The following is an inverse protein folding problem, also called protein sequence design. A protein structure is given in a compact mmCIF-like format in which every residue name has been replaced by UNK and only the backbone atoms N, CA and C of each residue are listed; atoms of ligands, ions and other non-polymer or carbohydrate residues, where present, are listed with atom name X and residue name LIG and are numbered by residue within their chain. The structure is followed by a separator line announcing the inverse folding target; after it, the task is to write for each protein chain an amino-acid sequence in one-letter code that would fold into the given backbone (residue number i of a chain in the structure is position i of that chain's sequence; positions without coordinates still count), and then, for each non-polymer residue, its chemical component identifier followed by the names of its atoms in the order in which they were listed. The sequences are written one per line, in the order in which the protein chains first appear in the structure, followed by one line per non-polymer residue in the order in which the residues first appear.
data_IF_931789843649
#
_entry.id   IF_931789843649
#
_cell.length_a   1.000
_cell.length_b   1.000
_cell.length_c   1.000
_cell.angle_alpha   90.00
_cell.angle_beta   90.00
_cell.angle_gamma   90.00
#
_symmetry.space_group_name_H-M   'P 1'
#
loop_
_entity.id
_entity.type
_entity.pdbx_description
1 polymer ?
#
# COMPACT_ATOMS: atom_id res chain seq x y z
N UNK A 1 -18.84 45.15 -33.31
CA UNK A 1 -18.66 44.81 -32.27
C UNK A 1 -18.64 43.20 -32.26
N UNK A 2 -17.86 42.62 -31.94
CA UNK A 2 -17.93 40.92 -32.07
C UNK A 2 -18.06 40.74 -30.66
N UNK A 3 -18.65 39.34 -30.62
CA UNK A 3 -18.46 38.83 -28.75
C UNK A 3 -17.92 37.85 -28.59
N UNK A 4 -16.72 38.23 -27.71
CA UNK A 4 -15.95 37.40 -26.85
C UNK A 4 -16.54 36.08 -26.42
N UNK A 5 -15.86 35.23 -26.96
CA UNK A 5 -16.03 33.34 -26.71
C UNK A 5 -15.36 33.32 -25.46
N UNK A 6 -16.13 33.04 -23.93
CA UNK A 6 -16.00 33.20 -22.76
C UNK A 6 -15.43 31.22 -23.16
N UNK A 7 -14.10 31.68 -22.77
CA UNK A 7 -13.02 30.34 -22.91
C UNK A 7 -13.38 29.47 -21.61
N UNK A 8 -14.25 28.16 -21.62
CA UNK A 8 -14.85 27.63 -20.82
C UNK A 8 -13.43 26.15 -20.64
N UNK A 9 -13.26 25.71 -19.05
CA UNK A 9 -11.66 25.12 -18.97
C UNK A 9 -12.02 24.07 -19.56
N UNK A 10 -11.19 23.21 -20.15
CA UNK A 10 -10.93 21.64 -20.53
C UNK A 10 -11.21 21.34 -19.47
N UNK A 11 -12.15 20.86 -19.01
CA UNK A 11 -12.03 19.27 -18.09
C UNK A 11 -11.64 17.97 -19.05
N UNK A 12 -10.26 17.39 -18.78
CA UNK A 12 -10.03 16.43 -19.36
C UNK A 12 -11.01 15.38 -19.08
N UNK A 13 -11.93 15.11 -20.22
CA UNK A 13 -12.42 13.75 -20.34
C UNK A 13 -11.93 12.49 -19.94
N UNK A 14 -11.59 11.88 -18.88
CA UNK A 14 -11.10 10.73 -18.32
C UNK A 14 -11.37 9.38 -18.82
N UNK A 15 -12.21 9.70 -19.77
CA UNK A 15 -13.13 8.25 -20.55
C UNK A 15 -12.00 7.81 -21.39
N UNK A 16 -11.64 8.47 -22.32
CA UNK A 16 -10.83 7.96 -23.83
C UNK A 16 -9.22 8.05 -23.81
N UNK A 17 -8.76 8.92 -22.55
CA UNK A 17 -7.12 8.75 -22.81
C UNK A 17 -7.24 8.76 -21.27
N UNK A 18 -6.19 7.55 -20.76
CA UNK A 18 -5.96 7.79 -19.14
C UNK A 18 -4.92 9.28 -18.73
N UNK A 19 -4.83 9.37 -17.79
CA UNK A 19 -4.35 10.44 -17.33
C UNK A 19 -3.17 10.02 -17.56
N UNK A 20 -1.74 10.70 -17.44
CA UNK A 20 -0.16 10.26 -18.13
C UNK A 20 0.31 10.13 -16.63
N UNK A 21 0.28 8.82 -16.34
CA UNK A 21 0.86 8.64 -15.01
C UNK A 21 2.23 8.56 -15.12
N UNK A 22 3.17 8.86 -13.90
CA UNK A 22 4.90 9.35 -13.92
C UNK A 22 5.15 7.71 -13.99
N UNK A 23 5.80 7.19 -14.50
CA UNK A 23 6.95 5.75 -14.66
C UNK A 23 6.49 5.11 -13.47
N UNK A 24 6.54 5.65 -11.90
CA UNK A 24 6.65 4.54 -10.81
C UNK A 24 4.93 4.74 -10.47
N UNK A 25 3.95 5.43 -11.11
CA UNK A 25 2.44 5.00 -10.65
C UNK A 25 2.02 4.11 -11.59
N UNK A 26 2.92 4.04 -13.33
CA UNK A 26 2.65 3.14 -14.46
C UNK A 26 3.25 1.44 -13.75
N UNK A 27 3.90 1.54 -13.04
CA UNK A 27 4.89 0.37 -12.60
C UNK A 27 4.02 -0.34 -11.32
N UNK A 28 3.37 0.53 -10.47
CA UNK A 28 2.12 -0.14 -9.80
C UNK A 28 0.98 -0.39 -10.66
N UNK A 29 0.44 -0.15 -11.24
CA UNK A 29 -0.51 -0.13 -11.90
C UNK A 29 -0.36 -1.95 -12.58
N UNK A 30 0.99 -2.09 -13.41
CA UNK A 30 2.03 -2.96 -13.75
C UNK A 30 1.50 -3.90 -13.17
N UNK A 31 1.93 -3.97 -11.82
CA UNK A 31 1.52 -4.98 -10.72
C UNK A 31 0.57 -5.56 -10.30
N UNK A 32 -0.33 -4.18 -10.36
CA UNK A 32 -1.99 -4.99 -9.90
C UNK A 32 -2.44 -5.49 -11.29
N UNK A 33 -2.34 -5.41 -12.37
CA UNK A 33 -2.49 -5.66 -13.64
C UNK A 33 -1.71 -7.27 -13.57
N UNK A 34 -0.69 -7.29 -13.31
CA UNK A 34 0.15 -8.56 -13.59
C UNK A 34 -0.57 -9.68 -12.24
N UNK A 35 -0.56 -9.13 -10.98
CA UNK A 35 -1.96 -9.84 -10.13
C UNK A 35 -2.51 -10.47 -10.85
N UNK A 36 -3.23 -9.29 -11.18
CA UNK A 36 -4.97 -10.00 -11.33
C UNK A 36 -5.07 -11.14 -12.43
N UNK A 37 -4.47 -11.12 -13.75
CA UNK A 37 -3.69 -12.24 -14.85
C UNK A 37 -3.51 -13.50 -13.91
N UNK A 38 -2.63 -13.13 -12.88
CA UNK A 38 -1.75 -14.65 -12.45
C UNK A 38 -2.92 -15.13 -11.45
N UNK A 39 -4.06 -14.22 -11.28
CA UNK A 39 -5.17 -14.58 -10.40
C UNK A 39 -5.96 -15.57 -11.35
N UNK A 40 -5.80 -14.97 -12.37
CA UNK A 40 -7.05 -15.54 -13.24
C UNK A 40 -6.66 -16.84 -13.85
N UNK A 41 -5.32 -16.83 -13.79
CA UNK A 41 -4.23 -17.92 -14.46
C UNK A 41 -3.82 -19.41 -13.28
N UNK A 42 -4.35 -18.95 -12.19
CA UNK A 42 -3.81 -19.69 -11.48
C UNK A 42 -3.34 -20.80 -11.22
N UNK A 43 -4.33 -21.41 -11.77
CA UNK A 43 -4.36 -23.11 -11.88
C UNK A 43 -3.04 -23.51 -12.94
N UNK A 44 -3.15 -23.06 -13.91
CA UNK A 44 -1.93 -23.56 -14.93
C UNK A 44 -0.76 -22.45 -14.12
N UNK A 45 -0.73 -21.94 -13.44
CA UNK A 45 1.08 -21.15 -12.77
C UNK A 45 0.82 -22.59 -11.25
N UNK A 46 -0.06 -23.11 -10.87
CA UNK A 46 -0.16 -23.97 -9.76
C UNK A 46 0.33 -25.32 -10.75
N UNK A 47 0.31 -26.01 -11.56
CA UNK A 47 0.60 -27.31 -12.29
C UNK A 47 1.99 -27.07 -13.07
N UNK A 48 2.49 -25.83 -12.89
CA UNK A 48 3.52 -25.27 -13.42
C UNK A 48 4.71 -25.11 -12.67
N UNK A 49 4.32 -24.73 -11.30
CA UNK A 49 4.87 -24.61 -9.87
C UNK A 49 4.99 -26.15 -9.42
N UNK A 50 4.44 -27.14 -9.31
CA UNK A 50 4.02 -28.35 -9.07
C UNK A 50 4.96 -29.23 -9.73
N UNK A 51 5.12 -29.12 -10.98
CA UNK A 51 6.32 -29.55 -11.95
C UNK A 51 7.99 -29.09 -11.91
N UNK A 52 8.07 -27.83 -11.25
CA UNK A 52 9.41 -27.28 -11.09
C UNK A 52 9.52 -27.30 -9.48
N UNK A 53 9.04 -27.89 -8.75
CA UNK A 53 9.21 -28.78 -7.43
C UNK A 53 9.75 -30.20 -7.53
N UNK A 54 9.25 -30.59 -8.93
CA UNK A 54 9.72 -32.06 -8.71
C UNK A 54 11.17 -31.96 -9.40
N UNK A 55 11.17 -30.99 -10.11
CA UNK A 55 12.70 -31.40 -11.36
C UNK A 55 13.30 -29.37 -11.00
N UNK A 56 13.97 -29.17 -10.22
CA UNK A 56 14.23 -27.89 -10.04
C UNK A 56 15.27 -27.46 -11.29
N UNK A 57 15.97 -28.16 -11.47
CA UNK A 57 17.35 -28.20 -12.45
C UNK A 57 17.19 -27.94 -13.85
N UNK A 58 16.72 -28.80 -14.35
CA UNK A 58 15.53 -29.37 -15.47
C UNK A 58 14.50 -28.74 -16.00
N UNK A 59 13.62 -28.23 -15.21
CA UNK A 59 12.64 -27.81 -15.51
C UNK A 59 12.25 -26.77 -17.09
N UNK A 60 12.97 -26.16 -17.55
CA UNK A 60 12.59 -25.51 -18.34
C UNK A 60 12.98 -26.50 -19.87
N UNK A 61 12.76 -28.20 -19.69
CA UNK A 61 13.59 -28.40 -20.78
C UNK A 61 11.94 -29.62 -20.39
N UNK A 62 11.72 -30.02 -19.31
CA UNK A 62 10.93 -31.29 -18.64
C UNK A 62 9.35 -30.78 -18.69
N UNK A 63 9.14 -29.06 -17.70
CA UNK A 63 8.17 -28.51 -17.74
C UNK A 63 7.45 -27.59 -19.00
N UNK A 64 8.31 -27.54 -19.98
CA UNK A 64 8.22 -26.54 -21.32
C UNK A 64 6.56 -26.60 -21.50
N UNK A 65 5.87 -28.09 -21.44
CA UNK A 65 4.64 -27.87 -21.68
C UNK A 65 3.50 -27.15 -20.91
N UNK A 66 3.77 -27.02 -19.55
CA UNK A 66 3.41 -26.54 -18.40
C UNK A 66 3.79 -24.76 -18.29
N UNK A 67 5.17 -24.60 -18.56
CA UNK A 67 4.87 -23.45 -19.12
C UNK A 67 4.74 -22.62 -20.30
N UNK A 68 4.24 -23.32 -21.48
CA UNK A 68 3.30 -23.05 -22.38
C UNK A 68 2.24 -22.49 -22.49
N UNK A 69 1.36 -23.63 -21.78
CA UNK A 69 0.05 -23.82 -20.94
C UNK A 69 -0.27 -21.90 -19.98
N UNK A 70 0.68 -21.83 -19.30
CA UNK A 70 0.43 -21.11 -18.08
C UNK A 70 1.11 -19.48 -19.38
N UNK A 71 1.94 -19.80 -20.57
CA UNK A 71 2.07 -18.09 -20.79
C UNK A 71 1.25 -18.04 -21.77
N UNK A 72 0.22 -19.61 -22.48
CA UNK A 72 -0.31 -18.57 -23.27
C UNK A 72 -2.15 -18.17 -22.55
N UNK A 73 -2.04 -18.87 -21.11
CA UNK A 73 -3.64 -18.41 -20.36
C UNK A 73 -2.72 -16.75 -19.91
N UNK A 74 -1.61 -16.72 -19.70
CA UNK A 74 -0.96 -15.19 -19.34
C UNK A 74 -1.91 -14.12 -20.53
N UNK A 75 -1.22 -14.66 -22.12
CA UNK A 75 -1.02 -14.15 -23.11
C UNK A 75 -2.61 -13.63 -23.50
N UNK A 76 -3.62 -14.63 -23.24
CA UNK A 76 -5.19 -14.65 -23.55
C UNK A 76 -5.72 -13.24 -22.04
N UNK A 77 -5.49 -13.26 -20.91
CA UNK A 77 -6.00 -12.12 -20.56
C UNK A 77 -5.17 -10.97 -20.36
N UNK A 78 -4.19 -10.81 -21.40
CA UNK A 78 -2.93 -9.83 -21.11
C UNK A 78 -3.68 -8.51 -22.05
N UNK A 79 -5.02 -8.20 -22.03
CA UNK A 79 -5.76 -6.94 -22.58
C UNK A 79 -5.80 -5.91 -22.45
N UNK A 80 -5.65 -4.60 -23.36
CA UNK A 80 -6.26 -3.28 -22.95
C UNK A 80 -6.99 -3.07 -21.70
N UNK A 81 -7.94 -3.91 -22.04
CA UNK A 81 -9.85 -3.84 -20.82
C UNK A 81 -8.82 -4.54 -19.87
N UNK A 82 -7.96 -5.10 -19.31
CA UNK A 82 -8.03 -6.02 -17.88
C UNK A 82 -6.48 -4.84 -17.39
N UNK A 83 -5.64 -4.26 -18.62
CA UNK A 83 -4.86 -2.66 -18.03
C UNK A 83 -5.69 -1.49 -17.51
N UNK A 84 -7.02 -1.50 -18.18
CA UNK A 84 -7.51 -0.37 -17.90
C UNK A 84 -8.34 -0.54 -16.61
N UNK A 85 -9.11 -1.17 -16.36
CA UNK A 85 -9.72 -1.65 -15.24
C UNK A 85 -8.94 -2.02 -14.15
N UNK A 86 -7.45 -2.16 -14.14
CA UNK A 86 -6.30 -1.80 -13.57
C UNK A 86 -5.71 -0.78 -12.81
N UNK A 87 -5.84 0.18 -13.92
CA UNK A 87 -6.16 1.82 -13.78
C UNK A 87 -7.01 2.00 -12.71
N UNK A 88 -8.46 1.73 -12.65
CA UNK A 88 -9.71 1.95 -12.07
C UNK A 88 -9.01 1.67 -10.83
N UNK A 89 -8.92 0.46 -10.89
CA UNK A 89 -8.50 0.08 -9.31
C UNK A 89 -7.41 0.98 -8.00
N UNK A 90 -6.58 1.02 -9.27
CA UNK A 90 -5.34 2.23 -8.71
C UNK A 90 -5.71 3.03 -8.52
N UNK A 91 -6.57 3.87 -8.95
CA UNK A 91 -7.36 5.22 -8.91
C UNK A 91 -8.24 5.05 -7.68
N UNK A 92 -9.02 4.24 -7.41
CA UNK A 92 -9.57 3.82 -5.93
C UNK A 92 -8.48 3.82 -4.80
N UNK A 93 -8.06 2.63 -4.99
CA UNK A 93 -6.79 2.17 -4.06
C UNK A 93 -6.15 3.43 -3.23
N UNK A 94 -5.88 4.65 -4.45
CA UNK A 94 -4.87 5.85 -4.46
C UNK A 94 -5.67 6.51 -3.50
N UNK A 95 -7.28 7.00 -3.18
CA UNK A 95 -8.06 7.62 -2.18
C UNK A 95 -8.05 6.62 -1.18
N UNK A 96 -8.09 5.43 -1.35
CA UNK A 96 -8.05 4.74 -0.31
C UNK A 96 -7.09 4.88 1.18
N UNK A 97 -5.65 4.53 0.15
CA UNK A 97 -4.38 4.79 0.88
C UNK A 97 -4.55 6.30 0.95
N UNK A 98 -4.59 7.35 0.55
CA UNK A 98 -5.20 8.76 1.58
C UNK A 98 -5.56 8.51 2.98
N UNK A 99 -6.65 8.36 2.76
CA UNK A 99 -7.63 8.07 3.72
C UNK A 99 -6.73 7.18 5.21
N UNK A 100 -5.99 6.15 4.88
CA UNK A 100 -5.29 5.39 5.70
C UNK A 100 -4.14 5.94 6.21
N UNK A 101 -3.24 7.01 5.29
CA UNK A 101 -2.56 7.83 6.03
C UNK A 101 -2.94 9.10 7.09
N UNK A 102 -4.08 9.54 6.78
CA UNK A 102 -4.38 10.93 7.64
C UNK A 102 -5.35 10.25 8.52
N UNK A 103 -5.94 8.73 8.51
CA UNK A 103 -6.63 8.09 9.71
C UNK A 103 -5.27 7.30 10.98
N UNK A 104 -4.16 7.24 10.35
CA UNK A 104 -3.06 6.52 10.75
C UNK A 104 -1.85 7.93 11.56
N UNK A 105 -2.52 9.27 11.17
CA UNK A 105 -1.68 10.48 11.22
C UNK A 105 -2.59 10.93 12.98
N UNK A 106 -3.88 10.96 12.42
CA UNK A 106 -4.70 10.93 13.61
C UNK A 106 -4.51 10.07 15.11
N UNK A 107 -4.26 9.13 14.54
CA UNK A 107 -4.22 8.12 15.69
C UNK A 107 -2.74 8.39 16.76
N UNK A 108 -1.45 8.79 15.45
CA UNK A 108 -0.43 9.49 15.74
C UNK A 108 -0.04 10.53 17.13
N UNK A 109 -1.09 11.11 16.92
CA UNK A 109 -1.83 12.90 17.34
C UNK A 109 -2.28 12.17 18.50
N UNK A 110 -2.98 11.37 18.64
CA UNK A 110 -3.92 10.78 19.60
C UNK A 110 -2.75 9.57 20.63
N UNK A 111 -1.81 9.38 20.18
CA UNK A 111 -0.93 8.23 20.85
C UNK A 111 0.27 9.21 21.17
N UNK A 112 0.44 10.72 21.08
CA UNK A 112 1.49 11.43 21.34
C UNK A 112 0.88 12.45 22.23
N UNK A 113 -1.10 12.82 22.02
CA UNK A 113 -1.12 13.28 23.40
C UNK A 113 -1.25 12.27 24.65
N UNK A 114 -1.68 11.30 24.04
CA UNK A 114 -1.59 9.71 25.71
C UNK A 114 -0.16 9.77 26.23
N UNK A 115 0.88 9.58 25.12
CA UNK A 115 2.17 9.49 26.18
C UNK A 115 2.42 10.73 26.70
N UNK A 116 2.59 12.06 26.36
CA UNK A 116 2.43 13.21 26.73
C UNK A 116 1.79 12.93 28.24
N UNK A 117 0.76 12.18 28.24
CA UNK A 117 -0.04 13.09 29.56
C UNK A 117 0.19 11.72 30.31
N UNK A 118 0.48 10.44 29.92
CA UNK A 118 1.12 9.74 30.57
C UNK A 118 2.48 10.03 31.43
N UNK A 119 3.09 10.41 30.82
CA UNK A 119 5.20 10.79 31.47
C UNK A 119 4.64 12.12 32.26
N UNK A 120 3.33 12.78 32.09
CA UNK A 120 2.95 14.23 32.97
C UNK A 120 2.54 13.26 34.55
N UNK A 121 2.16 12.32 34.54
CA UNK A 121 1.54 11.88 35.87
C UNK A 121 2.85 11.06 36.50
N UNK A 122 3.71 10.71 35.93
CA UNK A 122 5.33 10.70 36.44
C UNK A 122 5.90 11.32 37.04
N UNK A 123 5.86 12.43 36.19
CA UNK A 123 6.71 14.02 36.95
C UNK A 123 5.68 14.28 38.40
N UNK A 124 4.53 13.81 38.26
CA UNK A 124 4.21 14.06 39.52
C UNK A 124 4.68 12.93 40.50
N UNK A 125 6.02 12.44 40.70
CA UNK A 125 6.18 11.71 42.04
C UNK A 125 6.61 13.42 43.40
N UNK A 126 5.96 13.14 44.45
CA UNK A 126 6.74 13.87 45.30
C UNK A 126 8.23 14.08 45.35
N UNK A 127 8.78 14.96 45.08
CA UNK A 127 10.38 14.79 45.19
C UNK A 127 10.89 14.44 46.55
N UNK A 128 12.12 13.98 46.25
CA UNK A 128 12.43 13.19 47.43
C UNK A 128 13.39 13.72 48.30
N UNK A 129 13.36 15.48 48.12
CA UNK A 129 13.97 16.15 49.25
C UNK A 129 13.21 16.36 50.45
N UNK A 130 13.91 15.20 51.41
CA UNK A 130 14.15 15.10 52.86
C UNK A 130 13.58 13.64 53.28
N UNK A 131 13.41 12.62 52.42
CA UNK A 131 13.96 11.23 52.69
C UNK A 131 15.49 10.57 52.96
N UNK A 132 15.56 9.81 54.20
CA UNK A 132 17.04 9.17 53.59
C UNK A 132 17.07 7.84 53.50
N UNK A 133 18.21 6.97 52.74
CA UNK A 133 18.36 6.06 51.89
C UNK A 133 17.30 5.06 52.27
N UNK A 134 16.52 4.91 53.23
CA UNK A 134 15.41 3.72 54.00
C UNK A 134 14.32 4.56 53.70
N UNK A 135 13.77 5.28 53.19
CA UNK A 135 12.62 6.44 52.68
C UNK A 135 12.15 6.96 53.48
N UNK A 136 12.15 6.91 55.11
CA UNK A 136 11.83 7.95 56.28
C UNK A 136 12.06 9.95 56.08
N UNK A 137 11.12 10.06 56.47
CA UNK A 137 10.72 11.53 56.71
C UNK A 137 12.08 12.16 57.85
N UNK A 138 12.62 12.63 57.13
CA UNK A 138 13.92 13.66 58.32
C UNK A 138 13.01 14.82 58.83
N UNK A 139 12.18 14.55 59.98
CA UNK A 139 12.21 15.48 61.08
C UNK A 139 13.53 16.49 61.93
N UNK A 140 13.52 17.77 61.04
CA UNK A 140 14.37 18.62 61.67
C UNK A 140 14.09 18.97 63.39
N UNK A 141 14.83 18.59 64.32
CA UNK A 141 15.04 18.80 65.67
C UNK A 141 15.55 20.05 65.80
N UNK A 142 14.73 21.03 66.30
CA UNK A 142 15.03 22.50 66.44
C UNK A 142 15.61 22.45 68.21
#
# INVERSE_FOLDING_TARGET
MAPSQTAQPIVPNPSRSPLPLSASQEAQVRELYYKRVRTKCADEVRDFASCCQSQPFTATFMCRKQQKLMNNCMMQYATQAEQDAAREEWFATIDKRKEEREAKEAKRKEDEKFWRQWWDKDARVPSTEGRDTKGRHIEQKK
#
